data_IF_817792311538
#
_entry.id   IF_817792311538
#
_cell.length_a   1.000
_cell.length_b   1.000
_cell.length_c   1.000
_cell.angle_alpha   90.00
_cell.angle_beta   90.00
_cell.angle_gamma   90.00
#
_symmetry.space_group_name_H-M   'P 1'
#
loop_
_entity.id
_entity.type
_entity.pdbx_description
1 polymer ?
#
# COMPACT_ATOMS: atom_id res chain seq x y z
N UNK A 1 -38.80 -15.18 22.19
CA UNK A 1 -38.25 -14.56 20.09
C UNK A 1 -36.99 -13.93 20.15
N UNK A 2 -36.00 -13.40 20.92
CA UNK A 2 -35.04 -13.16 21.26
C UNK A 2 -33.87 -13.70 20.86
N UNK A 3 -34.37 -14.97 22.10
CA UNK A 3 -33.20 -16.29 22.36
C UNK A 3 -32.98 -16.77 21.29
N UNK A 4 -33.73 -17.37 19.89
CA UNK A 4 -33.78 -18.13 18.77
C UNK A 4 -32.66 -16.91 17.82
N UNK A 5 -32.91 -15.42 17.60
CA UNK A 5 -32.34 -14.74 17.10
C UNK A 5 -30.72 -14.93 17.16
N UNK A 6 -30.36 -14.63 18.59
CA UNK A 6 -29.22 -15.07 19.12
C UNK A 6 -28.22 -16.45 18.63
N UNK A 7 -29.05 -17.08 18.50
CA UNK A 7 -28.32 -18.65 18.11
C UNK A 7 -28.05 -18.55 16.53
N UNK A 8 -28.70 -18.00 16.01
CA UNK A 8 -28.84 -18.30 15.01
C UNK A 8 -27.68 -17.43 14.21
N UNK A 9 -27.40 -15.87 14.97
CA UNK A 9 -26.55 -14.82 14.75
C UNK A 9 -24.61 -15.94 14.91
N UNK A 10 -25.12 -16.82 16.16
CA UNK A 10 -23.82 -17.52 16.40
C UNK A 10 -23.08 -18.54 15.65
N UNK A 11 -24.10 -19.76 14.93
CA UNK A 11 -23.94 -20.07 13.89
C UNK A 11 -23.60 -19.80 12.79
N UNK A 12 -24.31 -18.67 12.24
CA UNK A 12 -23.77 -17.89 10.76
C UNK A 12 -22.17 -17.32 11.38
N UNK A 13 -21.92 -16.35 12.39
CA UNK A 13 -20.15 -16.11 12.91
C UNK A 13 -19.65 -16.99 12.56
N UNK A 14 -19.88 -18.28 13.45
CA UNK A 14 -19.26 -19.85 13.61
C UNK A 14 -18.46 -20.12 12.28
N UNK A 15 -19.54 -20.62 11.28
CA UNK A 15 -19.55 -20.52 9.84
C UNK A 15 -18.94 -19.60 8.97
N UNK A 16 -19.16 -18.48 9.31
CA UNK A 16 -18.45 -17.69 8.36
C UNK A 16 -16.85 -17.82 8.74
N UNK A 17 -16.62 -18.12 10.24
CA UNK A 17 -15.07 -17.79 10.39
C UNK A 17 -14.41 -19.49 9.95
N UNK A 18 -15.35 -20.10 9.92
CA UNK A 18 -14.71 -21.51 9.61
C UNK A 18 -14.38 -21.65 7.87
N UNK A 19 -15.26 -21.07 6.95
CA UNK A 19 -15.10 -21.27 5.60
C UNK A 19 -14.02 -20.10 5.41
N UNK A 20 -12.97 -19.73 6.13
CA UNK A 20 -11.96 -19.00 5.83
C UNK A 20 -11.86 -17.87 5.56
N UNK A 21 -12.86 -16.97 6.48
CA UNK A 21 -13.22 -15.48 6.24
C UNK A 21 -11.25 -14.54 6.12
N UNK A 22 -11.19 -14.76 5.26
CA UNK A 22 -10.09 -13.53 4.35
C UNK A 22 -10.94 -12.79 4.08
N UNK A 23 -11.91 -11.80 4.77
CA UNK A 23 -11.87 -10.47 4.73
C UNK A 23 -11.51 -9.85 3.67
N UNK A 24 -11.83 -9.56 2.78
CA UNK A 24 -10.98 -9.10 1.37
C UNK A 24 -10.25 -7.95 2.10
N UNK A 25 -9.20 -7.47 2.72
CA UNK A 25 -8.48 -6.80 2.95
C UNK A 25 -9.03 -5.32 1.94
N UNK A 26 -9.78 -4.47 2.13
CA UNK A 26 -9.86 -3.54 1.25
C UNK A 26 -8.76 -2.39 1.62
N UNK A 27 -7.24 -3.29 1.38
CA UNK A 27 -6.08 -2.50 0.55
C UNK A 27 -6.77 -1.71 -0.48
N UNK A 28 -7.16 -0.73 -0.12
CA UNK A 28 -7.88 0.14 -1.09
C UNK A 28 -6.72 0.49 -2.23
N UNK A 29 -7.15 0.16 -3.73
CA UNK A 29 -5.79 -0.30 -4.71
C UNK A 29 -5.70 1.35 -5.01
N UNK A 30 -5.97 2.27 -4.48
CA UNK A 30 -5.58 3.47 -4.59
C UNK A 30 -4.31 4.06 -4.12
N UNK A 31 -4.57 3.44 -3.08
CA UNK A 31 -2.94 3.94 -2.09
C UNK A 31 -1.60 3.89 -2.42
N UNK A 32 -1.65 2.46 -3.42
CA UNK A 32 -0.66 2.31 -4.33
C UNK A 32 -0.32 2.75 -5.75
N UNK A 33 -1.43 3.21 -6.26
CA UNK A 33 -1.38 4.27 -7.38
C UNK A 33 -1.10 5.69 -7.21
N UNK A 34 -0.89 5.87 -6.04
CA UNK A 34 -1.01 7.17 -5.34
C UNK A 34 0.79 7.52 -5.70
N UNK A 35 1.73 6.27 -5.11
CA UNK A 35 3.11 6.50 -4.65
C UNK A 35 3.42 6.21 -6.44
N UNK A 36 2.86 5.35 -6.91
CA UNK A 36 3.63 5.08 -8.32
C UNK A 36 3.66 6.27 -9.49
N UNK A 37 2.44 7.55 -9.50
CA UNK A 37 2.57 8.54 -9.91
C UNK A 37 3.07 9.81 -9.45
N UNK A 38 3.95 9.69 -8.21
CA UNK A 38 4.45 10.92 -7.74
C UNK A 38 5.24 11.26 -8.20
N UNK A 39 6.19 12.25 -8.41
CA UNK A 39 7.04 12.75 -9.23
C UNK A 39 8.05 13.21 -7.93
N UNK A 40 9.40 13.04 -8.34
CA UNK A 40 9.96 13.73 -7.45
C UNK A 40 11.61 14.54 -8.05
N UNK A 41 12.01 15.55 -7.65
CA UNK A 41 13.24 15.88 -8.21
C UNK A 41 14.44 15.32 -7.78
N UNK A 42 15.43 15.33 -8.76
CA UNK A 42 17.09 14.69 -8.66
C UNK A 42 17.71 15.78 -7.91
N UNK A 43 18.17 15.34 -7.06
CA UNK A 43 19.07 17.15 -6.09
C UNK A 43 20.30 17.16 -7.11
N UNK A 44 20.86 16.35 -7.73
CA UNK A 44 21.79 16.80 -8.70
C UNK A 44 21.73 17.01 -10.05
N UNK A 45 20.73 17.05 -10.88
CA UNK A 45 20.36 16.89 -12.12
C UNK A 45 18.53 17.75 -12.39
N UNK A 46 18.29 18.11 -11.13
CA UNK A 46 16.31 18.75 -11.65
C UNK A 46 15.28 17.75 -12.95
N UNK A 47 16.06 16.25 -12.98
CA UNK A 47 14.99 15.60 -13.48
C UNK A 47 14.29 15.09 -12.51
N UNK A 48 12.71 15.21 -13.22
CA UNK A 48 11.94 14.42 -12.66
C UNK A 48 11.21 12.98 -12.90
N UNK A 49 11.71 12.64 -11.75
CA UNK A 49 11.63 10.91 -11.60
C UNK A 49 10.58 10.18 -10.77
N UNK A 50 9.84 9.07 -11.08
CA UNK A 50 8.64 8.22 -10.03
C UNK A 50 9.37 8.12 -8.62
N UNK A 51 8.60 8.30 -7.86
CA UNK A 51 9.05 7.80 -6.96
C UNK A 51 9.50 6.49 -6.59
N UNK A 52 9.09 5.47 -7.29
CA UNK A 52 9.11 3.74 -7.81
C UNK A 52 10.20 3.62 -7.86
N UNK A 53 10.86 4.80 -8.82
CA UNK A 53 12.30 4.33 -10.16
C UNK A 53 13.04 5.43 -9.08
N UNK A 54 12.81 6.30 -8.12
CA UNK A 54 14.16 6.87 -7.45
C UNK A 54 15.12 6.37 -6.78
N UNK A 55 16.01 6.77 -6.89
CA UNK A 55 17.17 5.79 -5.85
C UNK A 55 17.07 7.04 -4.58
N UNK A 56 16.83 6.53 -2.94
CA UNK A 56 16.51 7.14 -2.09
C UNK A 56 18.47 7.01 -1.40
N UNK A 57 19.03 8.00 -1.06
CA UNK A 57 20.31 8.07 -0.62
C UNK A 57 20.33 9.09 0.58
N UNK A 58 19.87 9.15 2.17
CA UNK A 58 19.98 9.93 3.11
C UNK A 58 18.78 10.60 3.17
N UNK A 59 18.00 10.05 2.44
CA UNK A 59 16.22 11.12 2.43
C UNK A 59 16.54 12.38 1.10
N UNK A 60 17.58 12.43 0.07
CA UNK A 60 17.49 12.53 -0.98
C UNK A 60 17.17 11.47 -1.93
N UNK A 61 16.56 12.15 -3.44
CA UNK A 61 16.02 11.29 -4.27
C UNK A 61 17.14 11.53 -5.36
N UNK A 62 16.98 10.85 -6.25
CA UNK A 62 18.47 10.70 -7.47
C UNK A 62 17.73 9.65 -8.50
N UNK A 63 17.87 10.37 -10.00
CA UNK A 63 17.37 9.94 -10.88
C UNK A 63 18.78 8.82 -11.20
N UNK A 64 19.35 7.98 -10.89
CA UNK A 64 20.28 7.30 -11.18
C UNK A 64 21.48 7.29 -10.25
N UNK A 65 22.24 5.68 -10.05
CA UNK A 65 23.26 4.96 -9.79
C UNK A 65 24.10 6.13 -9.33
N UNK A 66 24.56 7.12 -10.93
CA UNK A 66 25.38 8.28 -11.35
C UNK A 66 24.88 9.34 -10.17
N UNK A 67 23.78 9.76 -10.42
CA UNK A 67 23.75 10.73 -9.70
C UNK A 67 23.79 10.31 -8.27
N UNK A 68 23.62 9.47 -7.55
CA UNK A 68 23.31 8.96 -6.50
C UNK A 68 25.07 9.18 -6.13
N UNK A 69 25.89 8.74 -6.22
CA UNK A 69 27.48 8.89 -6.39
C UNK A 69 28.06 9.93 -6.74
N UNK A 70 27.24 10.86 -7.50
CA UNK A 70 28.22 12.68 -7.71
C UNK A 70 27.42 12.89 -6.47
N UNK A 71 26.46 13.02 -5.23
CA UNK A 71 25.97 13.50 -4.85
C UNK A 71 27.09 13.74 -2.88
#
# INVERSE_FOLDING_TARGET
MILKLIFILIIFLGFFKLLGGKLPSLKSKDEKKLEEDTLVECEVCSTFVTLKEAIIVGGKYYCSLECAKKA
#
